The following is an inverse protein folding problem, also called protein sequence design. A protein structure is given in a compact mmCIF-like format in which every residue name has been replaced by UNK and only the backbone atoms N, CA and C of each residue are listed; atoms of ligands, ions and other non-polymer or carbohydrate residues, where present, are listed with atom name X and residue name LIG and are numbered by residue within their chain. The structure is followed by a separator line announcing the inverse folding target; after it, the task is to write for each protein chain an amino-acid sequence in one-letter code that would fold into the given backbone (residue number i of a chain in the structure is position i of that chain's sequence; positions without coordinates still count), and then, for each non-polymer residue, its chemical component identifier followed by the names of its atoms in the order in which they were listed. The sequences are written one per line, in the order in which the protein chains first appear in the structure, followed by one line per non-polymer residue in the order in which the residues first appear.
data_IF_756818499159
#
_entry.id   IF_756818499159
#
_cell.length_a   1.000
_cell.length_b   1.000
_cell.length_c   1.000
_cell.angle_alpha   90.00
_cell.angle_beta   90.00
_cell.angle_gamma   90.00
#
_symmetry.space_group_name_H-M   'P 1'
#
loop_
_entity.id
_entity.type
_entity.pdbx_description
1 polymer ?
#
# COMPACT_ATOMS: atom_id res chain seq x y z
N UNK A 1 35.63 -9.90 -19.96
CA UNK A 1 34.44 -9.22 -18.80
C UNK A 1 33.54 -8.71 -19.27
N UNK A 2 32.00 -9.04 -18.65
CA UNK A 2 31.10 -8.73 -18.60
C UNK A 2 30.39 -7.83 -18.72
N UNK A 3 29.78 -7.08 -19.66
CA UNK A 3 28.86 -6.14 -19.86
C UNK A 3 27.50 -6.16 -18.83
N UNK A 4 27.20 -5.40 -17.79
CA UNK A 4 26.38 -5.02 -16.95
C UNK A 4 24.96 -4.97 -17.85
N UNK A 5 23.90 -5.96 -17.97
CA UNK A 5 22.31 -5.11 -18.92
C UNK A 5 21.37 -3.88 -17.87
N UNK A 6 21.52 -3.06 -18.45
CA UNK A 6 20.55 -2.01 -18.71
C UNK A 6 19.26 -2.20 -17.22
N UNK A 7 19.72 -0.66 -16.94
CA UNK A 7 19.07 0.22 -15.86
C UNK A 7 18.65 1.52 -17.04
N UNK A 8 17.27 0.64 -17.68
CA UNK A 8 16.38 1.45 -18.51
C UNK A 8 15.58 1.95 -18.09
N UNK A 9 14.97 1.28 -17.46
CA UNK A 9 13.06 1.79 -17.02
C UNK A 9 13.53 2.71 -16.30
N UNK A 10 14.12 3.11 -14.74
CA UNK A 10 14.64 4.13 -13.89
C UNK A 10 14.84 5.67 -14.88
N UNK A 11 15.78 5.21 -16.28
CA UNK A 11 16.04 6.40 -16.78
C UNK A 11 15.15 6.95 -17.52
N UNK A 12 14.05 6.00 -18.06
CA UNK A 12 13.00 6.84 -18.86
C UNK A 12 11.96 7.39 -18.23
N UNK A 13 11.80 7.20 -17.11
CA UNK A 13 10.59 7.69 -15.74
C UNK A 13 11.62 9.49 -15.55
N UNK A 14 12.64 9.41 -16.19
CA UNK A 14 12.98 11.12 -15.74
C UNK A 14 12.83 12.35 -17.24
N UNK A 15 11.56 11.87 -17.87
CA UNK A 15 11.55 12.87 -18.86
C UNK A 15 10.23 12.83 -19.45
N UNK A 16 9.56 12.86 -17.80
CA UNK A 16 7.65 12.77 -18.04
C UNK A 16 7.48 14.59 -17.79
N UNK A 17 7.35 15.19 -19.28
CA UNK A 17 7.44 16.97 -19.11
C UNK A 17 6.29 17.03 -17.99
N UNK A 18 6.31 18.12 -16.93
CA UNK A 18 5.46 18.68 -15.92
C UNK A 18 3.94 19.44 -16.54
N UNK A 19 3.26 18.91 -17.29
CA UNK A 19 2.13 18.84 -18.50
C UNK A 19 1.32 18.32 -19.23
N UNK A 20 0.82 17.40 -18.23
CA UNK A 20 -0.17 16.21 -18.07
C UNK A 20 -1.02 17.15 -17.16
N UNK A 21 -2.20 18.19 -17.27
CA UNK A 21 -3.07 18.32 -16.01
C UNK A 21 -4.04 17.03 -16.06
N UNK A 22 -3.79 16.03 -14.98
CA UNK A 22 -4.48 15.02 -14.48
C UNK A 22 -5.59 15.82 -14.28
N UNK A 23 -6.95 14.79 -14.70
CA UNK A 23 -8.52 15.38 -14.73
C UNK A 23 -8.90 15.83 -13.30
N UNK A 24 -9.39 17.04 -12.93
CA UNK A 24 -9.75 17.54 -11.75
C UNK A 24 -9.41 16.41 -10.63
N UNK A 25 -9.59 15.14 -10.46
CA UNK A 25 -9.61 14.28 -9.55
C UNK A 25 -8.95 13.20 -9.37
N UNK A 26 -7.42 13.32 -10.52
CA UNK A 26 -6.52 12.12 -11.06
C UNK A 26 -5.29 12.42 -10.21
N UNK A 27 -4.44 11.68 -9.72
CA UNK A 27 -2.93 11.69 -9.07
C UNK A 27 -2.07 12.25 -10.38
N UNK A 28 -1.22 13.49 -10.20
CA UNK A 28 -0.35 13.26 -11.31
C UNK A 28 0.87 12.34 -11.38
N UNK A 29 1.26 12.33 -12.57
CA UNK A 29 2.52 10.95 -12.32
C UNK A 29 3.82 11.43 -11.31
N UNK A 30 3.95 12.59 -11.07
CA UNK A 30 5.04 13.23 -10.30
C UNK A 30 4.66 12.62 -8.78
N UNK A 31 3.29 13.19 -8.61
CA UNK A 31 2.69 12.36 -6.92
C UNK A 31 2.50 10.71 -6.62
N UNK A 32 2.14 10.27 -8.11
CA UNK A 32 1.97 8.88 -8.35
C UNK A 32 3.08 8.32 -7.70
N UNK A 33 4.17 8.99 -7.86
CA UNK A 33 5.93 8.03 -8.11
C UNK A 33 6.48 8.57 -6.59
N UNK A 34 5.75 10.16 -6.03
CA UNK A 34 6.98 10.34 -4.85
C UNK A 34 5.94 10.50 -3.79
N UNK A 35 5.19 9.98 -3.78
CA UNK A 35 4.28 10.59 -2.59
C UNK A 35 4.55 9.51 -1.17
N UNK A 36 5.20 8.13 -1.51
CA UNK A 36 5.42 8.32 -0.53
C UNK A 36 6.98 7.61 -0.33
N UNK A 37 7.95 8.48 -0.87
CA UNK A 37 9.30 8.82 -0.56
C UNK A 37 9.36 8.81 1.15
N UNK A 38 11.31 8.01 0.96
CA UNK A 38 11.32 7.97 2.62
C UNK A 38 10.81 6.55 3.30
N UNK A 39 9.19 6.00 2.81
CA UNK A 39 8.69 5.06 3.41
C UNK A 39 9.97 3.32 3.29
N UNK A 40 9.92 3.12 2.18
CA UNK A 40 11.12 2.27 1.69
C UNK A 40 11.45 3.02 0.37
N UNK A 41 13.14 2.02 -0.06
CA UNK A 41 13.79 2.58 -1.73
C UNK A 41 12.88 2.03 -2.68
N UNK A 42 11.83 0.88 -2.35
CA UNK A 42 11.14 0.45 -3.84
C UNK A 42 9.59 0.60 -3.00
N UNK A 43 9.30 1.98 -2.69
CA UNK A 43 7.90 2.29 -1.97
C UNK A 43 6.67 1.79 -3.02
N UNK A 44 5.47 2.02 -2.57
CA UNK A 44 4.25 1.47 -4.04
C UNK A 44 3.96 2.78 -4.48
N UNK A 45 3.17 2.11 -5.61
CA UNK A 45 3.09 3.71 -6.40
C UNK A 45 1.38 4.19 -5.71
N UNK A 46 1.48 5.54 -5.82
CA UNK A 46 -0.09 6.53 -5.19
C UNK A 46 -0.97 5.62 -6.39
N UNK A 47 -2.52 5.37 -6.27
CA UNK A 47 -2.99 5.02 -7.28
C UNK A 47 -4.46 5.95 -7.05
N UNK A 48 -4.52 6.46 -5.97
CA UNK A 48 -5.65 7.30 -5.88
C UNK A 48 -5.73 7.78 -4.43
N UNK A 49 -6.18 9.32 -4.15
CA UNK A 49 -6.41 9.58 -3.00
C UNK A 49 -7.79 10.39 -3.48
N UNK A 50 -8.91 10.51 -2.22
CA UNK A 50 -10.15 11.50 -2.47
C UNK A 50 -9.50 12.84 -1.90
N UNK A 51 -8.66 13.47 -1.43
CA UNK A 51 -8.07 14.74 -0.72
C UNK A 51 -7.31 15.75 -1.72
N UNK A 52 -7.35 15.37 -2.57
CA UNK A 52 -6.35 16.16 -3.65
C UNK A 52 -6.41 18.23 -3.18
N UNK A 53 -7.39 17.96 -3.36
CA UNK A 53 -7.35 19.59 -2.67
C UNK A 53 -7.28 20.55 -1.63
N UNK A 54 -8.03 19.38 -0.75
CA UNK A 54 -7.26 19.51 0.72
C UNK A 54 -6.59 19.73 1.35
N UNK A 55 -5.49 18.11 0.88
CA UNK A 55 -4.51 18.85 0.88
C UNK A 55 -3.14 18.76 -0.38
N UNK A 56 -3.00 19.22 -0.82
CA UNK A 56 -2.05 19.60 -2.08
C UNK A 56 -0.58 18.64 -1.83
N UNK A 57 -0.19 18.01 -3.07
CA UNK A 57 1.08 17.61 -2.78
C UNK A 57 2.00 18.87 -3.24
N UNK A 58 2.83 18.90 -2.54
CA UNK A 58 3.55 20.01 -2.73
C UNK A 58 4.54 19.52 -4.56
N UNK A 59 4.90 19.90 -4.97
CA UNK A 59 5.66 19.78 -6.40
C UNK A 59 6.64 20.58 -6.54
N UNK A 60 8.04 20.32 -5.42
CA UNK A 60 9.36 21.12 -5.64
C UNK A 60 9.74 21.74 -6.92
N UNK A 61 9.45 22.83 -7.07
CA UNK A 61 9.39 24.35 -8.39
C UNK A 61 11.39 24.37 -8.32
N UNK A 62 12.00 24.46 -7.16
CA UNK A 62 13.54 24.95 -7.29
C UNK A 62 14.61 23.77 -7.00
N UNK A 63 15.49 23.57 -7.99
CA UNK A 63 16.50 23.27 -8.28
C UNK A 63 17.27 22.48 -6.84
N UNK A 64 17.01 23.04 -5.05
CA UNK A 64 17.36 22.92 -4.03
C UNK A 64 15.93 22.18 -3.38
N UNK A 65 14.95 22.02 -3.83
CA UNK A 65 13.84 21.71 -2.76
C UNK A 65 13.57 20.33 -2.90
N UNK A 66 13.72 19.49 -1.71
CA UNK A 66 13.66 18.19 -1.39
C UNK A 66 12.13 18.01 -1.07
N UNK A 67 12.03 16.13 -1.70
CA UNK A 67 10.58 15.86 -1.29
C UNK A 67 10.52 15.50 0.17
N UNK A 68 9.40 16.04 1.10
CA UNK A 68 9.17 15.49 2.43
C UNK A 68 9.06 14.10 2.62
N UNK A 69 10.56 12.83 3.20
CA UNK A 69 10.42 12.06 3.20
C UNK A 69 9.46 11.65 4.37
N UNK A 70 8.92 10.40 3.97
CA UNK A 70 7.39 9.66 5.03
C UNK A 70 7.59 8.50 5.81
N UNK A 71 7.70 8.82 6.80
CA UNK A 71 7.80 7.56 7.59
C UNK A 71 6.44 7.03 7.83
N UNK A 72 5.86 5.46 7.64
CA UNK A 72 4.67 4.98 8.06
C UNK A 72 4.94 4.19 9.10
N UNK A 73 3.85 4.35 10.02
CA UNK A 73 3.32 4.13 11.38
C UNK A 73 2.05 3.35 11.80
N UNK A 74 2.47 2.54 12.28
CA UNK A 74 1.28 2.09 13.31
C UNK A 74 0.19 2.38 14.30
N UNK A 75 -0.98 2.17 14.13
CA UNK A 75 -2.01 3.25 14.39
C UNK A 75 -2.68 3.39 15.85
N UNK A 76 -2.18 4.42 16.52
CA UNK A 76 -2.96 4.11 17.73
C UNK A 76 -3.78 5.70 17.72
N UNK A 77 -5.23 5.06 17.31
CA UNK A 77 -6.08 5.84 17.21
C UNK A 77 -7.36 5.67 18.72
N UNK A 78 -8.12 7.15 19.21
CA UNK A 78 -8.80 6.74 20.17
C UNK A 78 -9.67 5.74 19.78
N UNK A 79 -10.74 5.90 18.53
CA UNK A 79 -12.00 5.01 18.31
C UNK A 79 -11.53 3.62 17.44
N UNK A 80 -10.54 4.02 16.76
CA UNK A 80 -10.04 2.47 15.77
C UNK A 80 -8.95 1.91 16.73
N UNK A 81 -9.94 0.96 17.56
CA UNK A 81 -9.22 0.10 18.36
C UNK A 81 -8.73 -1.15 17.52
N UNK A 82 -7.55 -2.03 17.95
CA UNK A 82 -7.36 -3.00 17.37
C UNK A 82 -8.62 -3.76 17.22
N UNK A 83 -9.52 -4.17 18.22
CA UNK A 83 -10.42 -4.68 18.18
C UNK A 83 -11.74 -4.37 17.33
N UNK A 84 -11.72 -2.80 17.65
CA UNK A 84 -13.19 -2.51 16.77
C UNK A 84 -12.63 -2.68 15.39
N UNK A 85 -11.48 -2.46 14.86
CA UNK A 85 -10.57 -2.97 13.47
C UNK A 85 -10.99 -4.30 13.09
N UNK A 86 -10.52 -4.84 13.98
CA UNK A 86 -10.37 -7.07 13.09
C UNK A 86 -12.22 -7.30 13.39
N UNK A 87 -12.38 -7.04 14.50
CA UNK A 87 -13.66 -7.49 14.12
C UNK A 87 -14.99 -6.67 13.84
N UNK A 88 -15.34 -5.27 13.09
CA UNK A 88 -16.64 -5.07 12.60
C UNK A 88 -15.58 -3.99 11.47
N UNK A 89 -14.80 -3.16 11.65
CA UNK A 89 -14.38 -2.10 10.46
C UNK A 89 -13.69 -2.35 9.34
N UNK A 90 -12.67 -3.68 9.42
CA UNK A 90 -12.07 -4.06 8.48
C UNK A 90 -13.19 -5.03 7.30
N UNK A 91 -14.00 -6.07 8.65
CA UNK A 91 -14.62 -6.76 7.35
C UNK A 91 -15.72 -6.51 7.05
N UNK A 92 -16.24 -5.24 7.18
CA UNK A 92 -17.57 -4.38 6.63
C UNK A 92 -16.98 -3.70 5.38
N UNK A 93 -15.99 -3.12 5.12
CA UNK A 93 -14.77 -2.83 4.43
C UNK A 93 -14.30 -3.28 3.08
N UNK A 94 -13.88 -5.14 3.57
CA UNK A 94 -13.52 -6.21 3.01
C UNK A 94 -14.77 -6.61 2.16
N UNK A 95 -15.90 -6.67 2.62
CA UNK A 95 -17.39 -7.03 2.09
C UNK A 95 -17.16 -6.31 0.66
N UNK A 96 -17.71 -4.74 1.56
CA UNK A 96 -18.04 -3.63 0.22
C UNK A 96 -16.96 -3.71 -1.17
N UNK A 97 -15.64 -4.45 -0.97
CA UNK A 97 -15.04 -3.93 -1.82
C UNK A 97 -15.08 -5.61 -2.23
N UNK A 98 -15.14 -6.56 -1.74
CA UNK A 98 -15.48 -7.83 -2.83
C UNK A 98 -16.93 -7.74 -3.53
N UNK A 99 -17.86 -6.70 -3.92
CA UNK A 99 -18.39 -6.64 -4.53
C UNK A 99 -18.07 -6.70 -5.88
N UNK A 100 -18.17 -7.64 -6.98
CA UNK A 100 -17.55 -7.59 -8.34
C UNK A 100 -17.42 -6.60 -9.21
N UNK A 101 -18.70 -5.62 -8.89
CA UNK A 101 -19.30 -4.65 -9.93
C UNK A 101 -18.49 -3.21 -9.75
N UNK A 102 -17.42 -3.29 -8.36
CA UNK A 102 -16.50 -2.54 -8.28
C UNK A 102 -15.58 -2.40 -8.98
N UNK A 103 -14.84 -3.86 -9.66
CA UNK A 103 -13.67 -4.06 -10.49
C UNK A 103 -12.36 -3.58 -9.04
N UNK A 104 -12.62 -4.08 -8.14
CA UNK A 104 -11.17 -3.72 -7.44
C UNK A 104 -10.96 -5.22 -6.73
N UNK A 105 -9.84 -5.28 -6.85
CA UNK A 105 -9.18 -6.40 -6.33
C UNK A 105 -7.91 -5.82 -5.35
N UNK A 106 -8.16 -6.07 -4.31
CA UNK A 106 -7.26 -6.04 -2.91
C UNK A 106 -6.48 -7.10 -2.53
N UNK A 107 -5.52 -6.57 -2.41
CA UNK A 107 -4.16 -7.82 -1.48
C UNK A 107 -4.42 -7.21 -0.43
N UNK A 108 -4.04 -5.87 0.27
CA UNK A 108 -4.25 -5.71 1.87
C UNK A 108 -4.60 -4.66 2.09
N UNK A 109 -5.16 -4.22 3.54
CA UNK A 109 -5.57 -3.12 3.49
C UNK A 109 -5.17 -3.13 4.85
N UNK A 110 -4.95 -1.38 5.84
CA UNK A 110 -4.33 -1.30 7.32
C UNK A 110 -4.56 -0.25 7.35
N UNK A 111 -4.73 0.23 8.31
CA UNK A 111 -4.68 1.64 8.99
C UNK A 111 -3.28 2.18 9.37
N UNK A 112 -2.95 3.44 8.61
CA UNK A 112 -1.48 3.80 8.73
C UNK A 112 -1.31 5.03 9.47
N UNK A 113 -0.29 5.56 10.32
CA UNK A 113 -0.50 6.71 10.44
C UNK A 113 1.22 7.47 9.78
N UNK A 114 1.14 8.62 8.95
CA UNK A 114 2.04 9.10 8.05
C UNK A 114 3.15 10.36 9.56
N UNK A 115 4.66 10.54 9.55
CA UNK A 115 4.93 11.48 9.52
C UNK A 115 5.74 12.01 8.70
N UNK A 116 6.13 13.32 8.89
CA UNK A 116 7.59 13.69 7.93
C UNK A 116 8.06 14.54 9.08
N UNK A 117 9.56 14.88 8.93
CA UNK A 117 10.48 15.21 9.81
C UNK A 117 10.09 17.06 9.92
N UNK A 118 10.50 17.39 11.11
CA UNK A 118 10.34 19.03 10.81
C UNK A 118 12.06 19.32 10.68
N UNK A 119 12.17 20.59 11.27
CA UNK A 119 13.49 21.55 10.75
C UNK A 119 14.46 21.10 11.48
N UNK A 120 13.98 20.30 12.97
CA UNK A 120 14.62 19.69 13.67
C UNK A 120 14.95 18.10 13.79
N UNK A 121 14.28 17.30 12.53
CA UNK A 121 14.61 16.47 12.23
C UNK A 121 13.51 15.31 13.31
N UNK A 122 12.84 15.70 13.87
CA UNK A 122 11.46 15.11 14.69
C UNK A 122 10.31 15.31 14.08
N UNK A 123 9.78 13.39 14.35
CA UNK A 123 8.40 13.67 13.38
C UNK A 123 7.43 14.12 13.77
N UNK A 124 6.57 14.78 12.61
CA UNK A 124 5.66 15.42 12.91
C UNK A 124 4.39 14.48 12.17
N UNK A 125 3.66 13.98 13.15
CA UNK A 125 2.10 13.46 12.87
C UNK A 125 1.23 14.15 11.86
N UNK A 126 0.72 13.39 10.88
CA UNK A 126 -0.68 13.70 10.31
C UNK A 126 -1.44 13.61 10.82
N UNK A 127 -2.21 14.58 10.76
CA UNK A 127 -3.60 14.73 12.11
C UNK A 127 -4.49 13.88 11.42
N UNK A 128 -4.42 13.11 10.87
CA UNK A 128 -5.53 12.28 10.28
C UNK A 128 -4.51 10.71 10.64
N UNK A 129 -5.45 9.58 10.54
CA UNK A 129 -5.13 8.35 10.12
C UNK A 129 -5.48 7.97 8.36
N UNK A 130 -4.47 7.10 7.78
CA UNK A 130 -5.13 6.80 6.66
C UNK A 130 -5.12 5.14 6.48
N UNK A 131 -6.17 4.70 6.09
CA UNK A 131 -6.82 3.52 5.30
C UNK A 131 -5.96 3.12 4.11
N UNK A 132 -4.46 2.26 4.35
CA UNK A 132 -3.99 2.27 3.42
C UNK A 132 -4.40 1.05 2.80
N UNK A 133 -5.10 1.09 1.40
CA UNK A 133 -5.45 0.15 0.48
C UNK A 133 -4.59 -0.37 -0.33
N UNK A 134 -3.92 -2.01 -0.52
CA UNK A 134 -3.21 -2.22 -1.56
C UNK A 134 -3.78 -2.70 -2.46
N UNK A 135 -3.82 -2.54 -3.95
CA UNK A 135 -4.83 -3.38 -4.63
C UNK A 135 -3.46 -4.49 -5.14
N UNK A 136 -4.03 -5.19 -6.46
CA UNK A 136 -2.89 -5.84 -7.30
C UNK A 136 -3.02 -5.27 -8.74
N UNK A 137 -1.39 -4.97 -8.62
CA UNK A 137 -0.60 -4.03 -10.25
C UNK A 137 -1.94 -4.35 -11.24
N UNK A 138 -2.00 -3.41 -11.75
CA UNK A 138 -2.73 -3.62 -13.66
C UNK A 138 -3.85 -4.12 -13.26
N UNK A 139 -5.04 -4.65 -12.20
CA UNK A 139 -5.60 -4.92 -11.74
C UNK A 139 -7.17 -4.17 -11.30
N UNK A 140 -6.90 -2.96 -10.85
CA UNK A 140 -8.22 -2.03 -10.46
C UNK A 140 -7.84 -0.52 -11.02
N UNK A 141 -8.76 -0.08 -11.61
CA UNK A 141 -8.74 1.17 -12.20
C UNK A 141 -9.02 2.05 -10.70
N UNK A 142 -8.59 3.44 -11.85
CA UNK A 142 -8.50 4.55 -10.13
C UNK A 142 -10.02 5.18 -10.20
N UNK A 143 -10.38 5.09 -11.01
CA UNK A 143 -12.28 5.42 -11.04
C UNK A 143 -12.86 4.47 -9.85
N UNK A 144 -12.31 2.98 -9.96
CA UNK A 144 -13.38 2.17 -9.48
C UNK A 144 -12.55 2.19 -7.71
N UNK A 145 -11.80 2.66 -7.65
CA UNK A 145 -11.18 3.45 -6.56
C UNK A 145 -11.75 4.99 -5.62
N UNK A 146 -11.94 5.78 -6.52
CA UNK A 146 -12.68 6.80 -6.54
C UNK A 146 -13.96 6.77 -6.35
N UNK A 147 -15.07 5.95 -6.87
CA UNK A 147 -16.31 5.65 -6.97
C UNK A 147 -16.53 4.54 -5.48
N UNK A 148 -15.42 4.23 -5.08
CA UNK A 148 -15.33 3.77 -3.74
C UNK A 148 -15.28 4.04 -2.32
N UNK A 149 -14.68 5.14 -2.68
CA UNK A 149 -14.44 6.30 -1.59
C UNK A 149 -15.57 6.71 -0.51
N UNK A 150 -16.81 6.89 -1.23
CA UNK A 150 -17.91 7.54 -0.18
C UNK A 150 -18.44 6.19 0.48
N UNK A 151 -18.85 5.38 0.32
CA UNK A 151 -19.05 3.88 0.80
C UNK A 151 -18.02 3.40 2.26
N UNK A 152 -16.82 3.53 1.81
CA UNK A 152 -16.02 3.57 2.64
C UNK A 152 -15.71 4.74 4.19
N UNK A 153 -16.17 5.79 3.51
CA UNK A 153 -15.98 7.15 4.60
C UNK A 153 -17.69 6.76 5.36
N UNK A 154 -18.60 6.56 4.63
CA UNK A 154 -19.68 6.51 4.97
C UNK A 154 -19.88 5.28 6.33
N UNK A 155 -18.84 3.84 6.14
CA UNK A 155 -18.53 2.81 7.13
C UNK A 155 -17.38 3.43 8.14
N UNK A 156 -16.42 4.20 7.90
CA UNK A 156 -15.69 4.72 8.92
C UNK A 156 -16.73 6.01 10.03
N UNK A 157 -17.49 6.61 9.00
CA UNK A 157 -18.28 7.36 10.29
C UNK A 157 -19.14 6.69 10.81
N UNK A 158 -19.75 5.61 10.45
CA UNK A 158 -20.81 5.10 11.32
C UNK A 158 -19.84 4.25 12.59
N UNK A 159 -18.51 4.47 12.09
CA UNK A 159 -17.75 3.54 13.27
C UNK A 159 -17.81 5.01 14.58
N UNK A 160 -17.85 6.06 14.30
CA UNK A 160 -17.49 7.66 15.45
C UNK A 160 -15.95 8.02 14.43
N UNK A 161 -15.45 7.43 13.31
CA UNK A 161 -13.69 7.85 12.84
C UNK A 161 -13.92 8.80 11.87
N UNK A 162 -13.60 10.03 11.90
CA UNK A 162 -14.00 11.30 11.34
C UNK A 162 -12.77 11.80 10.72
N UNK A 163 -11.65 11.37 11.37
CA UNK A 163 -10.35 11.90 10.53
C UNK A 163 -9.67 10.98 10.29
N UNK A 164 -10.19 10.85 9.13
CA UNK A 164 -9.40 9.47 8.56
C UNK A 164 -8.91 9.85 6.71
N UNK A 165 -7.96 9.36 5.85
CA UNK A 165 -7.78 9.81 4.46
C UNK A 165 -7.83 7.75 3.99
N UNK A 166 -8.67 8.08 2.82
CA UNK A 166 -8.21 6.91 2.08
C UNK A 166 -6.97 7.02 1.06
N UNK A 167 -6.15 6.01 1.41
CA UNK A 167 -5.28 6.15 -0.05
C UNK A 167 -5.17 4.50 -0.97
N UNK A 168 -5.42 4.62 -2.26
CA UNK A 168 -5.40 3.21 -2.53
C UNK A 168 -3.33 3.48 -3.47
N UNK A 169 -3.36 2.31 -3.14
CA UNK A 169 -1.49 1.75 -4.01
C UNK A 169 -1.56 0.48 -4.53
N UNK A 170 -1.29 0.80 -5.49
CA UNK A 170 0.27 -0.34 -6.38
C UNK A 170 0.81 -1.12 -5.51
N UNK A 171 0.59 -2.29 -4.94
CA UNK A 171 1.74 -2.80 -4.61
C UNK A 171 1.58 -4.86 -4.91
N UNK A 172 2.81 -5.20 -5.27
CA UNK A 172 2.81 -6.40 -5.17
C UNK A 172 3.31 -6.91 -4.10
N UNK A 173 2.42 -8.45 -4.21
CA UNK A 173 2.56 -8.79 -3.14
C UNK A 173 3.78 -10.10 -2.97
N UNK A 174 4.51 -10.17 -2.80
CA UNK A 174 5.77 -10.71 -2.80
C UNK A 174 5.77 -11.89 -1.98
N UNK A 175 5.47 -13.26 -2.27
CA UNK A 175 5.79 -14.28 -0.99
C UNK A 175 6.92 -14.79 -0.62
N UNK A 176 6.51 -14.34 0.73
CA UNK A 176 7.73 -14.85 1.91
C UNK A 176 8.00 -15.99 1.61
N UNK A 177 7.35 -17.49 0.90
CA UNK A 177 7.42 -18.27 1.08
C UNK A 177 9.03 -18.82 0.67
N UNK A 178 9.78 -19.10 1.83
CA UNK A 178 11.18 -19.42 1.51
C UNK A 178 11.07 -20.77 0.19
N UNK A 179 12.10 -21.24 -0.64
CA UNK A 179 12.15 -22.51 -1.52
C UNK A 179 11.76 -23.45 -0.44
N UNK A 180 10.90 -24.30 -0.81
CA UNK A 180 10.32 -25.56 -0.40
C UNK A 180 11.09 -26.28 1.00
N UNK A 181 10.93 -26.72 1.57
CA UNK A 181 12.32 -27.33 2.94
C UNK A 181 12.93 -28.49 1.95
N UNK A 182 14.14 -28.18 1.83
CA UNK A 182 15.20 -29.40 1.22
C UNK A 182 15.37 -30.29 2.01
N UNK A 183 14.84 -31.18 2.66
CA UNK A 183 14.43 -31.95 3.26
C UNK A 183 13.96 -33.07 2.56
N UNK A 184 14.62 -34.08 2.16
CA UNK A 184 14.62 -35.15 1.21
C UNK A 184 13.18 -36.00 2.33
N UNK A 185 12.39 -36.36 2.35
CA UNK A 185 11.24 -37.40 2.67
C UNK A 185 12.08 -38.07 2.88
N UNK A 186 12.83 -39.01 3.72
CA UNK A 186 13.45 -40.20 3.98
C UNK A 186 12.45 -41.23 4.18
N UNK A 187 11.72 -42.00 3.35
CA UNK A 187 10.84 -42.95 3.58
C UNK A 187 11.59 -44.62 4.27
N UNK A 188 11.45 -44.35 5.80
CA UNK A 188 11.92 -45.35 6.63
C UNK A 188 10.90 -46.36 6.43
N UNK A 189 11.65 -47.34 5.54
CA UNK A 189 10.74 -48.52 5.32
C UNK A 189 11.97 -49.76 5.73
N UNK A 190 10.99 -50.19 6.54
CA UNK A 190 11.35 -51.69 7.39
C UNK A 190 12.62 -52.31 8.10
N UNK A 191 12.40 -52.53 9.46
CA UNK A 191 13.35 -53.40 10.11
C UNK A 191 12.85 -54.92 9.87
N UNK A 192 13.96 -55.57 9.22
CA UNK A 192 14.16 -56.80 8.61
C UNK A 192 13.00 -57.70 9.09
N UNK A 193 11.86 -58.47 8.82
CA UNK A 193 11.65 -59.47 9.56
C UNK A 193 12.35 -60.78 9.86
N UNK A 194 12.25 -61.24 10.95
CA UNK A 194 13.10 -62.82 11.70
C UNK A 194 11.55 -62.99 12.06
N UNK A 195 11.39 -64.37 11.29
CA UNK A 195 10.61 -65.23 11.98
C UNK A 195 11.39 -66.49 11.89
N UNK A 196 11.91 -67.39 12.46
CA UNK A 196 12.28 -68.74 12.60
C UNK A 196 10.86 -70.10 12.71
N UNK A 197 11.58 -71.27 12.03
CA UNK A 197 10.76 -72.35 12.25
C UNK A 197 8.86 -72.40 12.57
N UNK A 198 9.02 -73.75 11.66
CA UNK A 198 8.72 -74.79 11.84
C UNK A 198 7.98 -75.31 10.19
#
# INVERSE_FOLDING_TARGET
SPTPPASSEATLLFKFSETTAAEPDLVSLFERVHFYTGVSEDHPLLLHRPDLLQRPFVIPRERHSVIPEKTAHGVHHPVLKNTLWKETVAPEIIALLKNQTRGVRVSTMLPVRFSTLDDDGKDVFDNHIVLWISVHPNTTKETSCRDTNADIFAILAKHGIQDAAVHWIEGAVESLAGPPPMMRVVRDTDPTTGSAAL
#
